data_IF_341035940687
#
_entry.id   IF_341035940687
#
_cell.length_a   1.000
_cell.length_b   1.000
_cell.length_c   1.000
_cell.angle_alpha   90.00
_cell.angle_beta   90.00
_cell.angle_gamma   90.00
#
_symmetry.space_group_name_H-M   'P 1'
#
loop_
_entity.id
_entity.type
_entity.pdbx_description
1 polymer ?
#
# COMPACT_ATOMS: atom_id res chain seq x y z
N UNK A 1 6.69 20.92 12.52
CA UNK A 1 5.12 20.20 12.94
C UNK A 1 5.04 19.57 11.72
N UNK A 2 4.14 20.02 11.03
CA UNK A 2 3.58 19.15 9.46
C UNK A 2 4.50 17.97 9.32
N UNK A 3 6.06 18.01 9.27
CA UNK A 3 6.72 17.55 8.48
C UNK A 3 6.53 16.07 8.80
N UNK A 4 7.12 16.57 10.51
CA UNK A 4 7.06 15.29 11.73
C UNK A 4 6.20 14.61 12.22
N UNK A 5 4.81 15.06 11.53
CA UNK A 5 3.47 14.45 11.60
C UNK A 5 3.30 13.74 10.62
N UNK A 6 3.48 13.97 9.32
CA UNK A 6 3.52 13.02 8.28
C UNK A 6 4.36 12.29 8.24
N UNK A 7 5.43 12.23 8.63
CA UNK A 7 6.08 11.08 8.88
C UNK A 7 6.17 10.18 9.58
N UNK A 8 5.11 10.55 10.76
CA UNK A 8 4.88 9.85 11.63
C UNK A 8 3.90 8.99 11.28
N UNK A 9 2.74 9.48 10.49
CA UNK A 9 1.59 8.73 9.95
C UNK A 9 1.51 8.10 8.93
N UNK A 10 2.91 8.38 8.21
CA UNK A 10 3.61 7.38 6.89
C UNK A 10 4.30 5.89 7.53
N UNK A 11 4.81 6.38 8.74
CA UNK A 11 5.96 5.41 9.31
C UNK A 11 4.71 4.28 9.69
N UNK A 12 3.37 4.82 10.84
CA UNK A 12 2.66 4.10 11.30
C UNK A 12 1.75 3.07 10.37
N UNK A 13 1.37 3.95 9.55
CA UNK A 13 0.94 3.04 8.03
C UNK A 13 1.20 2.24 7.35
N UNK A 14 2.79 2.14 7.06
CA UNK A 14 3.62 1.26 6.81
C UNK A 14 4.05 -0.04 7.96
N UNK A 15 4.07 0.37 9.07
CA UNK A 15 4.03 -0.89 9.85
C UNK A 15 2.28 -1.51 10.27
N UNK A 16 1.85 -0.40 10.35
CA UNK A 16 0.12 -1.31 10.20
C UNK A 16 0.19 -2.47 8.98
N UNK A 17 0.60 -2.38 7.90
CA UNK A 17 0.89 -3.23 6.39
C UNK A 17 2.08 -3.63 6.28
N UNK A 18 2.68 -4.28 7.38
CA UNK A 18 4.04 -4.69 6.90
C UNK A 18 3.26 -6.26 7.02
N UNK A 19 2.36 -6.60 7.50
CA UNK A 19 2.11 -8.23 7.41
C UNK A 19 0.79 -8.36 6.02
N UNK A 20 0.76 -7.06 5.44
CA UNK A 20 -0.29 -7.19 4.35
C UNK A 20 0.22 -7.61 2.93
N UNK A 21 -0.10 -8.59 2.08
CA UNK A 21 0.33 -8.85 1.07
C UNK A 21 0.38 -8.28 0.00
N UNK A 22 1.49 -7.97 -0.79
CA UNK A 22 1.18 -6.88 -1.92
C UNK A 22 1.12 -5.21 -1.44
N UNK A 23 1.71 -4.98 -0.14
CA UNK A 23 1.31 -3.90 0.07
C UNK A 23 2.37 -3.09 -0.44
N UNK A 24 2.21 -2.01 -0.48
CA UNK A 24 3.48 -1.16 -1.29
C UNK A 24 3.84 0.08 -0.62
N UNK A 25 4.88 -0.12 -0.24
CA UNK A 25 5.46 0.86 0.93
C UNK A 25 5.38 2.39 0.72
N UNK A 26 4.74 3.21 1.56
CA UNK A 26 4.68 4.55 1.73
C UNK A 26 5.90 5.25 1.83
N UNK A 27 6.37 6.35 0.97
CA UNK A 27 7.81 7.30 1.36
C UNK A 27 7.67 8.86 1.38
N UNK A 28 8.20 9.54 2.31
CA UNK A 28 7.29 10.94 2.32
C UNK A 28 8.26 11.58 1.10
N UNK A 29 7.47 12.51 0.35
CA UNK A 29 8.23 13.30 -0.60
C UNK A 29 7.58 15.02 0.04
N UNK A 30 8.90 15.55 -0.32
CA UNK A 30 8.69 17.06 0.78
C UNK A 30 9.06 18.22 -0.60
N UNK A 31 8.02 19.02 -1.08
CA UNK A 31 8.49 20.34 -1.49
C UNK A 31 8.16 20.86 -0.81
N UNK A 32 9.16 22.25 -1.24
CA UNK A 32 9.09 23.38 -0.47
C UNK A 32 8.24 24.45 -1.51
N UNK A 33 7.26 25.09 -1.40
CA UNK A 33 6.45 25.69 -1.64
C UNK A 33 6.54 27.19 -1.33
N UNK A 34 5.95 28.42 -2.05
CA UNK A 34 6.06 30.12 -1.34
C UNK A 34 5.23 29.85 -0.62
N UNK A 35 4.26 29.10 -0.02
CA UNK A 35 3.30 29.23 1.19
C UNK A 35 3.59 27.76 2.69
N UNK A 36 5.09 27.66 2.22
CA UNK A 36 5.84 26.61 2.89
C UNK A 36 6.06 25.28 2.89
N UNK A 37 6.63 24.43 3.35
CA UNK A 37 6.54 23.09 2.94
C UNK A 37 5.56 22.55 3.11
N UNK A 38 5.79 21.73 2.46
CA UNK A 38 4.32 20.50 2.05
C UNK A 38 5.13 19.13 1.53
N UNK A 39 4.33 18.00 2.41
CA UNK A 39 4.68 17.01 2.36
C UNK A 39 4.02 15.84 2.25
N UNK A 40 3.89 15.26 1.44
CA UNK A 40 3.13 13.98 0.71
C UNK A 40 3.29 12.64 0.91
N UNK A 41 2.81 11.71 0.89
CA UNK A 41 3.50 10.46 1.27
C UNK A 41 3.15 9.98 -1.10
N UNK A 42 4.01 8.91 -1.36
CA UNK A 42 4.56 8.59 -2.41
C UNK A 42 4.54 7.12 -1.66
N UNK A 43 3.88 6.34 -3.29
CA UNK A 43 3.77 4.76 -3.18
C UNK A 43 5.17 4.15 -4.18
N UNK A 44 6.04 3.48 -3.33
CA UNK A 44 7.37 3.13 -3.26
C UNK A 44 7.12 2.24 -4.45
N UNK A 45 8.04 2.27 -5.53
CA UNK A 45 8.00 1.27 -6.33
C UNK A 45 8.61 -0.17 -5.99
N UNK A 46 9.18 -0.43 -4.79
CA UNK A 46 10.31 -1.18 -4.36
C UNK A 46 8.86 -2.16 -4.17
N UNK A 47 9.47 -3.68 -4.37
CA UNK A 47 8.25 -5.00 -4.12
C UNK A 47 8.96 -5.82 -3.34
N UNK A 48 8.00 -6.61 -2.42
CA UNK A 48 8.14 -7.54 -1.27
C UNK A 48 9.36 -8.62 -2.11
N UNK A 49 9.38 -9.61 -1.34
CA UNK A 49 10.05 -11.18 -1.67
C UNK A 49 8.89 -11.73 -2.30
N UNK A 50 9.03 -12.76 -2.91
CA UNK A 50 7.91 -13.92 -3.41
C UNK A 50 7.99 -14.73 -2.49
N UNK A 51 7.00 -15.32 -1.72
CA UNK A 51 6.66 -16.34 -0.79
C UNK A 51 5.74 -16.97 -1.15
N UNK A 52 6.30 -18.75 -1.06
CA UNK A 52 5.34 -19.91 -1.54
C UNK A 52 4.42 -19.73 -0.34
N UNK A 53 3.15 -19.83 -0.85
CA UNK A 53 2.10 -20.04 0.11
C UNK A 53 1.04 -21.64 -0.24
N UNK A 54 1.36 -22.36 -1.12
CA UNK A 54 0.69 -23.50 -1.97
C UNK A 54 -0.85 -23.49 -1.92
N UNK A 55 -1.40 -22.10 -1.87
CA UNK A 55 -2.67 -22.35 -2.11
C UNK A 55 -2.88 -21.96 -3.82
N UNK A 56 -4.32 -22.60 -4.44
CA UNK A 56 -4.15 -22.20 -5.44
C UNK A 56 -4.21 -21.11 -6.06
N UNK A 57 -5.19 -20.18 -5.19
CA UNK A 57 -5.27 -18.70 -5.86
C UNK A 57 -5.23 -18.08 -4.88
N UNK A 58 -3.40 -17.90 -4.67
CA UNK A 58 -2.88 -17.17 -4.06
C UNK A 58 -2.04 -16.87 -5.52
N UNK A 59 -1.51 -15.95 -5.78
CA UNK A 59 -1.10 -15.16 -6.97
C UNK A 59 -0.30 -14.16 -7.12
N UNK A 60 1.00 -14.41 -7.36
CA UNK A 60 1.85 -13.20 -7.24
C UNK A 60 2.35 -12.89 -8.45
N UNK A 61 2.85 -11.75 -8.86
CA UNK A 61 3.32 -10.96 -10.33
C UNK A 61 4.96 -10.66 -10.11
N UNK A 62 5.22 -11.69 -10.84
CA UNK A 62 6.59 -11.55 -10.94
C UNK A 62 7.10 -10.20 -12.36
N UNK A 63 7.55 -9.03 -12.16
CA UNK A 63 7.70 -8.07 -13.15
C UNK A 63 6.63 -6.88 -12.63
N UNK A 64 6.58 -6.06 -13.74
CA UNK A 64 5.59 -4.52 -13.56
C UNK A 64 3.95 -5.07 -13.97
N UNK A 65 2.97 -4.21 -13.16
CA UNK A 65 1.97 -4.67 -13.35
C UNK A 65 0.92 -4.83 -12.30
N UNK A 66 0.20 -4.87 -12.01
CA UNK A 66 -1.24 -5.26 -10.98
C UNK A 66 -2.21 -6.12 -11.68
N UNK A 67 -2.93 -6.43 -10.44
CA UNK A 67 -4.51 -7.00 -10.44
C UNK A 67 -5.33 -6.00 -10.18
N UNK A 68 -6.16 -6.11 -11.36
CA UNK A 68 -7.48 -4.86 -11.09
C UNK A 68 -8.59 -5.52 -10.41
N UNK A 69 -8.71 -5.36 -9.76
CA UNK A 69 -10.41 -5.92 -9.02
C UNK A 69 -11.42 -4.83 -8.81
N UNK A 70 -12.57 -5.00 -8.22
CA UNK A 70 -13.85 -4.69 -8.70
C UNK A 70 -14.43 -4.30 -7.15
N UNK A 71 -14.87 -3.48 -6.72
CA UNK A 71 -15.67 -3.39 -5.17
C UNK A 71 -16.71 -3.52 -5.40
N UNK A 72 -17.49 -3.51 -4.36
CA UNK A 72 -18.81 -3.79 -4.19
C UNK A 72 -19.84 -2.73 -4.94
N UNK A 73 -18.93 -1.34 -5.15
CA UNK A 73 -19.60 -0.39 -5.32
C UNK A 73 -19.61 -0.14 -6.90
N UNK A 74 -18.78 -0.66 -7.41
CA UNK A 74 -18.17 -1.08 -8.97
C UNK A 74 -17.29 -0.06 -9.31
N UNK A 75 -16.20 0.28 -8.51
CA UNK A 75 -15.12 0.95 -8.68
C UNK A 75 -14.26 -0.19 -8.90
N UNK A 76 -13.22 0.46 -10.02
CA UNK A 76 -12.20 -0.79 -10.19
C UNK A 76 -10.52 -0.10 -9.46
N UNK A 77 -9.93 -1.29 -8.87
CA UNK A 77 -9.36 -0.81 -7.93
C UNK A 77 -7.59 -1.10 -7.76
N UNK A 78 -6.53 -1.18 -8.54
CA UNK A 78 -5.46 -2.14 -8.67
C UNK A 78 -4.78 -2.34 -7.63
N UNK A 79 -4.15 -3.09 -7.52
CA UNK A 79 -3.55 -4.05 -6.24
C UNK A 79 -2.54 -5.17 -6.24
N UNK A 80 -1.77 -5.04 -5.61
CA UNK A 80 -0.50 -6.48 -5.75
C UNK A 80 -0.61 -7.39 -4.94
N UNK A 81 -2.20 -7.38 -3.85
CA UNK A 81 -1.95 -8.27 -2.83
C UNK A 81 -3.09 -9.08 -3.21
N UNK A 82 -2.51 -10.42 -4.01
CA UNK A 82 -3.19 -12.01 -4.62
C UNK A 82 -3.92 -12.64 -3.90
N UNK A 83 -4.07 -12.47 -2.81
CA UNK A 83 -4.38 -13.40 -1.73
C UNK A 83 -5.98 -13.36 -2.14
N UNK A 84 -6.39 -14.74 -2.80
CA UNK A 84 -8.23 -14.88 -3.78
C UNK A 84 -8.56 -15.89 -3.48
N UNK A 85 -9.81 -15.73 -2.93
CA UNK A 85 -10.47 -17.20 -2.94
C UNK A 85 -11.64 -17.36 -4.25
N UNK A 86 -12.21 -18.82 -4.12
CA UNK A 86 -13.09 -18.53 -5.06
C UNK A 86 -13.97 -18.86 -4.44
N UNK A 87 -15.18 -17.82 -4.83
CA UNK A 87 -16.36 -17.78 -4.18
C UNK A 87 -17.61 -19.12 -5.37
N UNK A 88 -18.72 -18.75 -5.10
CA UNK A 88 -19.68 -20.12 -4.94
C UNK A 88 -19.93 -20.00 -6.46
N UNK A 89 -20.08 -19.01 -6.85
CA UNK A 89 -20.32 -18.43 -8.48
C UNK A 89 -18.94 -19.00 -9.15
N UNK A 90 -17.41 -19.00 -8.98
CA UNK A 90 -16.24 -19.20 -9.35
C UNK A 90 -15.94 -18.20 -9.72
N UNK A 91 -16.24 -17.40 -9.14
CA UNK A 91 -15.03 -15.96 -9.32
C UNK A 91 -14.38 -15.64 -8.09
N UNK A 92 -12.77 -15.20 -8.65
CA UNK A 92 -12.07 -14.61 -7.28
C UNK A 92 -12.45 -13.57 -6.62
N UNK A 93 -12.44 -13.66 -5.33
CA UNK A 93 -12.57 -12.36 -4.63
C UNK A 93 -11.28 -12.22 -3.83
N UNK A 94 -11.13 -11.37 -3.41
CA UNK A 94 -9.78 -11.27 -1.88
C UNK A 94 -10.87 -10.95 -0.73
N UNK A 95 -10.24 -10.73 0.32
CA UNK A 95 -10.87 -10.59 2.02
C UNK A 95 -11.54 -9.84 1.89
N UNK A 96 -11.64 -8.74 1.38
CA UNK A 96 -12.51 -7.56 1.35
C UNK A 96 -13.63 -7.67 0.04
N UNK A 97 -13.94 -8.81 -0.40
CA UNK A 97 -15.04 -9.23 -1.35
C UNK A 97 -15.09 -8.76 -2.34
N UNK A 98 -13.77 -7.84 -3.06
CA UNK A 98 -13.52 -7.44 -4.12
C UNK A 98 -13.25 -8.56 -5.13
N UNK A 99 -14.19 -8.49 -6.60
CA UNK A 99 -13.67 -9.38 -7.28
C UNK A 99 -12.65 -9.58 -8.38
N UNK A 100 -11.86 -10.15 -8.46
CA UNK A 100 -10.81 -10.16 -10.04
C UNK A 100 -11.42 -9.98 -11.14
N UNK A 101 -10.68 -9.27 -11.57
CA UNK A 101 -11.08 -8.60 -13.28
C UNK A 101 -9.73 -9.60 -14.02
N UNK A 102 -10.77 -10.38 -15.02
CA UNK A 102 -9.90 -10.68 -15.92
C UNK A 102 -10.07 -9.34 -17.52
N UNK A 103 -9.66 -9.74 -18.89
CA UNK A 103 -9.84 -9.58 -19.74
C UNK A 103 -11.15 -8.50 -20.37
N UNK A 104 -12.35 -10.03 -20.04
CA UNK A 104 -13.29 -10.09 -20.47
C UNK A 104 -14.63 -9.55 -19.31
N UNK A 105 -13.70 -9.28 -17.89
CA UNK A 105 -14.89 -8.53 -17.11
C UNK A 105 -14.26 -9.32 -15.90
N UNK A 106 -15.16 -9.87 -14.51
CA UNK A 106 -15.41 -10.60 -13.82
C UNK A 106 -14.36 -12.18 -14.31
N UNK A 107 -13.35 -12.43 -13.25
CA UNK A 107 -12.61 -13.42 -14.02
C UNK A 107 -13.17 -15.02 -12.76
N UNK A 108 -13.93 -15.49 -13.71
CA UNK A 108 -14.97 -16.98 -13.94
C UNK A 108 -13.99 -17.94 -13.73
N UNK A 109 -13.24 -18.81 -12.71
CA UNK A 109 -12.31 -19.75 -12.80
C UNK A 109 -13.35 -20.83 -12.52
N UNK A 110 -13.54 -22.34 -13.48
CA UNK A 110 -14.06 -23.66 -13.26
C UNK A 110 -13.56 -23.99 -12.19
N UNK A 111 -14.11 -25.08 -11.47
CA UNK A 111 -13.45 -25.81 -10.50
C UNK A 111 -12.08 -26.81 -10.25
N UNK A 112 -11.96 -26.85 -11.31
CA UNK A 112 -10.83 -28.31 -11.84
C UNK A 112 -9.59 -27.21 -12.78
N UNK A 113 -9.93 -25.85 -12.93
CA UNK A 113 -8.87 -25.24 -13.97
C UNK A 113 -7.48 -24.38 -12.70
N UNK A 114 -6.67 -24.75 -13.42
CA UNK A 114 -5.30 -23.73 -13.35
C UNK A 114 -5.42 -22.49 -14.07
N UNK A 115 -4.68 -21.81 -13.37
CA UNK A 115 -3.93 -20.40 -13.65
C UNK A 115 -2.67 -20.68 -14.26
N UNK A 116 -2.12 -20.28 -15.59
CA UNK A 116 -0.75 -20.31 -15.85
C UNK A 116 -0.10 -19.21 -15.92
N UNK A 117 1.36 -19.42 -15.93
CA UNK A 117 2.17 -18.39 -15.73
C UNK A 117 2.08 -17.03 -16.77
N UNK A 118 1.26 -17.12 -17.59
CA UNK A 118 0.88 -15.73 -18.48
C UNK A 118 -0.61 -15.24 -18.02
N UNK A 119 -0.98 -16.00 -16.69
CA UNK A 119 -2.44 -15.13 -16.14
C UNK A 119 -3.76 -15.86 -16.93
N UNK A 120 -3.44 -17.16 -18.55
CA UNK A 120 -4.04 -17.63 -18.76
C UNK A 120 -5.06 -18.67 -17.88
N UNK A 121 -6.63 -18.60 -17.97
CA UNK A 121 -7.56 -19.80 -17.27
C UNK A 121 -7.42 -21.06 -17.93
N UNK A 122 -6.91 -22.47 -17.75
CA UNK A 122 -6.95 -23.69 -18.18
C UNK A 122 -7.72 -24.54 -17.66
N UNK A 123 -8.57 -25.15 -18.27
CA UNK A 123 -9.54 -25.67 -17.78
C UNK A 123 -9.51 -27.38 -18.30
N UNK A 124 -8.34 -28.17 -17.66
CA UNK A 124 -7.66 -29.46 -18.16
C UNK A 124 -6.86 -28.92 -19.16
N UNK A 125 -6.96 -29.82 -20.80
CA UNK A 125 -6.30 -28.71 -21.98
C UNK A 125 -6.48 -28.11 -22.59
N UNK A 126 -7.79 -27.35 -21.76
CA UNK A 126 -8.68 -26.47 -23.09
C UNK A 126 -8.32 -24.64 -22.31
N UNK A 127 -8.01 -23.60 -23.12
CA UNK A 127 -7.61 -22.37 -22.82
C UNK A 127 -9.36 -22.34 -22.69
N UNK A 128 -9.82 -21.40 -21.56
CA UNK A 128 -10.92 -21.18 -21.33
C UNK A 128 -11.36 -19.31 -21.93
N UNK A 129 -10.17 -19.11 -22.20
CA UNK A 129 -10.19 -17.64 -23.49
C UNK A 129 -10.33 -16.88 -22.52
N UNK A 130 -9.88 -17.04 -21.09
CA UNK A 130 -9.90 -15.70 -19.94
C UNK A 130 -8.73 -15.65 -18.94
N UNK A 131 -8.43 -14.42 -19.61
CA UNK A 131 -6.35 -14.30 -18.79
C UNK A 131 -6.82 -12.74 -17.53
N UNK A 132 -6.17 -12.70 -16.95
CA UNK A 132 -5.64 -12.07 -16.17
C UNK A 132 -4.71 -10.59 -17.16
N UNK A 133 -4.78 -9.73 -16.95
CA UNK A 133 -4.52 -8.83 -18.13
C UNK A 133 -2.74 -8.84 -17.44
N UNK A 134 -1.86 -9.09 -18.18
CA UNK A 134 -0.39 -9.07 -17.70
C UNK A 134 0.32 -7.96 -18.87
N UNK A 135 1.36 -6.85 -18.65
CA UNK A 135 2.22 -6.63 -19.52
C UNK A 135 3.35 -8.09 -19.73
N UNK A 136 3.93 -7.77 -20.70
CA UNK A 136 4.31 -8.95 -21.92
C UNK A 136 6.01 -9.34 -20.98
N UNK A 137 6.47 -8.18 -20.19
CA UNK A 137 7.19 -8.48 -19.00
C UNK A 137 7.03 -8.77 -17.66
N UNK A 138 6.26 -9.61 -17.57
CA UNK A 138 5.46 -9.90 -16.36
C UNK A 138 5.08 -11.77 -16.60
N UNK A 139 5.25 -12.47 -15.40
CA UNK A 139 4.77 -13.82 -15.20
C UNK A 139 3.99 -13.27 -14.10
N UNK A 140 3.07 -14.63 -13.91
CA UNK A 140 2.29 -14.90 -12.69
C UNK A 140 2.89 -16.31 -12.41
N UNK A 141 2.65 -16.43 -10.92
CA UNK A 141 2.68 -17.46 -10.29
C UNK A 141 2.00 -18.06 -9.14
N UNK A 142 1.09 -18.84 -9.45
CA UNK A 142 -0.05 -19.34 -8.75
C UNK A 142 0.71 -19.99 -7.49
N UNK A 143 0.25 -20.24 -6.65
CA UNK A 143 0.44 -20.76 -4.95
C UNK A 143 1.58 -20.04 -4.17
N UNK A 144 2.09 -18.70 -4.47
CA UNK A 144 2.64 -17.40 -4.31
C UNK A 144 2.07 -16.39 -4.08
N UNK A 145 2.44 -15.72 -2.65
CA UNK A 145 2.34 -14.05 -2.50
C UNK A 145 3.28 -13.32 -2.47
N UNK A 146 2.91 -11.94 -2.94
CA UNK A 146 3.97 -10.86 -2.72
C UNK A 146 3.77 -10.00 -1.24
N UNK A 147 4.78 -10.20 -0.41
CA UNK A 147 5.25 -9.87 0.70
C UNK A 147 5.34 -8.68 1.37
N UNK A 148 5.31 -7.93 1.91
CA UNK A 148 5.34 -6.04 2.05
C UNK A 148 6.69 -5.96 2.16
N UNK A 149 7.31 -5.24 1.15
CA UNK A 149 8.37 -4.72 1.67
C UNK A 149 8.90 -3.69 2.33
N UNK A 150 7.99 -3.57 3.35
CA UNK A 150 8.32 -3.02 4.79
C UNK A 150 9.06 -3.25 5.71
N UNK A 151 9.94 -2.89 6.17
CA UNK A 151 11.05 -2.95 7.20
C UNK A 151 10.38 -2.40 8.73
N UNK A 152 9.92 -3.33 9.91
CA UNK A 152 9.35 -3.15 10.57
C UNK A 152 10.08 -2.51 11.73
N UNK A 153 11.37 -2.68 12.21
CA UNK A 153 12.45 -2.34 12.54
C UNK A 153 12.80 -1.10 12.27
N UNK A 154 13.05 -0.40 10.84
CA UNK A 154 13.19 0.78 10.31
C UNK A 154 12.05 1.33 10.43
N UNK A 155 10.58 1.39 10.48
CA UNK A 155 9.77 2.26 10.60
C UNK A 155 9.31 2.44 11.92
N UNK A 156 9.74 1.77 13.04
CA UNK A 156 10.11 1.62 14.30
C UNK A 156 10.55 2.55 14.55
N UNK A 157 12.31 2.66 14.31
CA UNK A 157 12.79 4.07 14.22
C UNK A 157 12.37 5.07 13.77
N UNK A 158 12.14 4.82 13.05
CA UNK A 158 11.12 6.52 12.21
C UNK A 158 9.94 6.96 12.62
N UNK A 159 9.13 6.14 13.65
CA UNK A 159 8.56 6.71 14.62
C UNK A 159 8.62 7.23 15.73
N UNK A 160 9.85 6.47 16.35
CA UNK A 160 10.57 7.23 17.24
C UNK A 160 11.39 8.62 16.91
N UNK A 161 11.95 9.10 15.87
CA UNK A 161 12.99 10.01 15.17
C UNK A 161 11.43 10.85 15.08
N UNK A 162 10.51 10.37 14.11
CA UNK A 162 9.24 11.93 14.22
C UNK A 162 8.57 11.90 14.83
N UNK A 163 8.44 11.71 16.47
CA UNK A 163 7.94 11.57 17.84
C UNK A 163 8.76 12.47 18.67
N UNK A 164 10.36 12.17 18.24
CA UNK A 164 11.35 13.51 19.17
C UNK A 164 11.12 14.42 18.28
N UNK A 165 11.16 14.72 16.73
CA UNK A 165 11.48 15.79 16.26
C UNK A 165 9.87 16.60 16.48
N UNK A 166 8.96 15.92 16.77
CA UNK A 166 7.61 16.61 17.03
C UNK A 166 7.42 17.36 18.32
N UNK A 167 8.27 16.81 19.15
CA UNK A 167 8.03 17.15 20.40
C UNK A 167 8.91 18.30 20.99
N UNK A 168 10.10 18.58 20.44
CA UNK A 168 11.31 19.05 20.47
C UNK A 168 10.39 20.45 19.59
N UNK A 169 9.75 20.36 18.53
CA UNK A 169 8.51 21.56 17.56
C UNK A 169 7.96 22.37 18.46
N UNK A 170 7.39 20.98 19.64
CA UNK A 170 6.81 21.74 20.47
C UNK A 170 6.79 22.78 21.61
N UNK A 171 8.15 21.86 22.25
CA UNK A 171 9.29 23.34 22.93
C UNK A 171 9.47 24.20 22.35
N UNK A 172 9.65 24.77 21.05
CA UNK A 172 10.47 25.62 20.51
C UNK A 172 9.15 26.67 20.53
N UNK A 173 7.78 26.32 20.06
CA UNK A 173 6.33 27.15 19.91
C UNK A 173 6.19 27.44 21.37
N UNK A 174 6.40 26.79 22.39
CA UNK A 174 5.83 26.81 23.63
C UNK A 174 7.00 28.23 24.19
N UNK A 175 8.28 27.96 23.98
CA UNK A 175 9.08 29.12 24.27
C UNK A 175 9.23 30.60 23.77
N UNK A 176 8.53 30.34 22.22
CA UNK A 176 8.65 31.53 21.57
C UNK A 176 7.07 32.39 22.23
N UNK A 177 6.21 31.63 22.58
CA UNK A 177 4.88 32.05 22.65
C UNK A 177 4.61 32.63 24.47
N UNK A 178 5.95 31.98 25.11
CA UNK A 178 6.43 32.46 26.33
C UNK A 178 7.04 33.40 26.27
N UNK A 179 8.12 33.84 25.23
CA UNK A 179 9.16 34.91 25.66
C UNK A 179 7.86 36.34 25.06
N UNK A 180 7.04 35.93 24.04
CA UNK A 180 6.10 36.88 23.31
C UNK A 180 5.13 37.53 24.80
N UNK A 181 4.64 36.54 25.35
CA UNK A 181 3.80 36.95 26.68
C UNK A 181 4.56 38.03 27.55
N UNK A 182 6.03 37.59 27.90
CA UNK A 182 6.45 38.56 28.70
C UNK A 182 7.11 40.04 28.04
N UNK A 183 7.50 39.71 26.59
CA UNK A 183 7.80 41.79 26.29
C UNK A 183 6.48 42.21 25.91
N UNK A 184 5.05 41.37 26.01
CA UNK A 184 4.05 42.02 26.11
C UNK A 184 3.66 42.51 27.28
N UNK A 185 3.58 42.00 28.34
CA UNK A 185 4.05 42.44 29.96
C UNK A 185 4.43 43.53 30.28
N UNK A 186 5.78 43.38 29.81
CA UNK A 186 7.42 44.16 30.04
C UNK A 186 6.48 45.70 29.45
N UNK A 187 6.41 45.63 28.20
CA UNK A 187 5.82 47.18 27.83
C UNK A 187 4.50 47.56 28.04
N UNK A 188 4.10 46.65 28.75
CA UNK A 188 2.11 47.22 29.49
C UNK A 188 3.04 47.72 30.88
N UNK A 189 4.01 47.27 31.41
CA UNK A 189 4.68 48.21 32.40
C UNK A 189 4.94 49.58 32.62
N UNK A 190 5.84 49.78 31.03
CA UNK A 190 6.74 50.98 30.98
C UNK A 190 5.61 52.50 30.86
N UNK A 191 4.06 51.91 30.69
CA UNK A 191 3.36 52.93 30.49
C UNK A 191 2.32 53.67 31.59
#
# INVERSE_FOLDING_TARGET
MVAARARLDIATSNLANVSTDGFRKLTARGALTPNGARVGAERSNRRGEIRRTGREYDLAIVGPGHFSVRDAAGRVVDTRSGSFERTLRGTLADARGRTLLGDAGPLIVPQDATIDERGRVLAGDNDTHRAIPLPRDSTLRAGFLEESPVDPIAEMVGIVDASRSFETAQKVVGAIDSLRQKNASDIARVR
#
